data_IF_400614618305
#
_entry.id   IF_400614618305
#
_cell.length_a   1.000
_cell.length_b   1.000
_cell.length_c   1.000
_cell.angle_alpha   90.00
_cell.angle_beta   90.00
_cell.angle_gamma   90.00
#
_symmetry.space_group_name_H-M   'P 1'
#
loop_
_entity.id
_entity.type
_entity.pdbx_description
1 polymer ?
#
# COMPACT_ATOMS: atom_id res chain seq x y z
N UNK A 1 62.66 0.43 -34.40
CA UNK A 1 62.34 -0.78 -33.14
C UNK A 1 62.38 -0.03 -31.73
N UNK A 2 61.15 -0.05 -31.44
CA UNK A 2 60.71 0.33 -29.54
C UNK A 2 61.11 1.77 -29.23
N UNK A 3 60.27 3.18 -29.26
CA UNK A 3 59.12 2.69 -28.05
C UNK A 3 58.65 3.97 -27.77
N UNK A 4 57.10 4.08 -28.60
CA UNK A 4 55.94 5.43 -28.03
C UNK A 4 55.51 5.46 -26.04
N UNK A 5 56.42 6.39 -25.68
CA UNK A 5 56.03 6.81 -24.20
C UNK A 5 55.09 7.05 -24.45
N UNK A 6 53.75 6.97 -23.94
CA UNK A 6 51.80 7.71 -24.22
C UNK A 6 52.65 8.62 -22.63
N UNK A 7 51.79 9.92 -23.10
CA UNK A 7 52.06 10.40 -21.82
C UNK A 7 50.53 10.51 -20.64
N UNK A 8 50.74 10.58 -19.32
CA UNK A 8 49.62 10.15 -18.34
C UNK A 8 48.42 11.14 -18.82
N UNK A 9 47.32 10.98 -18.09
CA UNK A 9 46.36 11.62 -18.12
C UNK A 9 46.02 12.92 -16.63
N UNK A 10 46.64 14.17 -17.39
CA UNK A 10 46.47 15.35 -15.94
C UNK A 10 44.91 15.53 -16.06
N UNK A 11 44.68 15.03 -15.31
CA UNK A 11 43.37 15.25 -14.49
C UNK A 11 42.66 17.17 -14.61
N UNK A 12 41.35 16.83 -15.67
CA UNK A 12 40.71 17.64 -15.71
C UNK A 12 40.28 18.55 -14.10
N UNK A 13 40.58 20.04 -14.09
CA UNK A 13 40.01 20.40 -13.29
C UNK A 13 38.78 20.97 -13.38
N UNK A 14 37.74 20.81 -13.64
CA UNK A 14 36.25 21.08 -13.49
C UNK A 14 36.00 22.06 -12.31
N UNK A 15 36.23 23.45 -12.92
CA UNK A 15 35.55 24.57 -11.94
C UNK A 15 33.60 25.05 -11.70
N UNK A 16 33.44 25.00 -10.63
CA UNK A 16 32.27 25.97 -10.03
C UNK A 16 31.40 24.74 -9.73
N UNK A 17 30.39 25.42 -8.94
CA UNK A 17 30.37 25.75 -7.55
C UNK A 17 29.51 24.61 -6.90
N UNK A 18 29.55 23.93 -5.73
CA UNK A 18 28.85 23.49 -4.87
C UNK A 18 27.97 24.38 -4.15
N UNK A 19 26.80 24.62 -5.02
CA UNK A 19 25.49 25.09 -3.97
C UNK A 19 24.07 24.03 -5.03
N UNK A 20 24.32 22.66 -4.13
CA UNK A 20 22.99 21.89 -4.40
C UNK A 20 22.79 21.43 -3.11
N UNK A 21 21.67 22.42 -2.83
CA UNK A 21 21.10 22.33 -1.33
C UNK A 21 20.17 20.72 -2.01
N UNK A 22 20.63 19.71 -2.02
CA UNK A 22 19.98 18.36 -2.39
C UNK A 22 19.57 18.43 -0.95
N UNK A 23 18.34 18.86 -0.79
CA UNK A 23 17.36 18.43 0.32
C UNK A 23 16.32 17.20 -0.45
N UNK A 24 17.19 16.60 -0.29
CA UNK A 24 16.79 14.60 -0.69
C UNK A 24 16.73 14.44 0.87
N UNK A 25 15.06 14.73 1.44
CA UNK A 25 14.60 14.79 2.25
C UNK A 25 14.60 12.99 1.80
N UNK A 26 15.58 12.23 2.86
CA UNK A 26 15.40 10.75 2.91
C UNK A 26 14.15 10.63 3.80
N UNK A 27 12.75 10.55 3.25
CA UNK A 27 12.17 10.01 3.40
C UNK A 27 12.16 8.79 4.71
N UNK A 28 12.33 8.90 5.76
CA UNK A 28 13.06 8.05 6.69
C UNK A 28 11.64 7.09 6.87
N UNK A 29 12.59 5.47 6.39
CA UNK A 29 11.90 4.67 5.97
C UNK A 29 10.98 3.46 7.25
N UNK A 30 10.91 4.48 7.89
CA UNK A 30 10.66 3.31 9.27
C UNK A 30 8.86 4.35 10.11
N UNK A 31 7.86 4.12 10.55
CA UNK A 31 7.77 2.12 10.95
C UNK A 31 6.97 1.25 9.82
N UNK A 32 6.83 1.14 8.92
CA UNK A 32 6.11 -0.09 8.49
C UNK A 32 5.80 -1.38 9.67
N UNK A 33 7.13 -1.30 10.53
CA UNK A 33 6.62 -2.09 11.65
C UNK A 33 5.85 -1.76 12.34
N UNK A 34 5.49 -0.21 12.38
CA UNK A 34 4.02 0.14 12.98
C UNK A 34 2.90 -0.19 12.05
N UNK A 35 2.69 0.37 10.91
CA UNK A 35 1.51 -0.46 10.53
C UNK A 35 1.41 -2.28 10.21
N UNK A 36 2.33 -2.67 10.42
CA UNK A 36 2.68 -4.63 10.35
C UNK A 36 2.09 -4.93 11.95
N UNK A 37 2.62 -4.04 12.68
CA UNK A 37 2.47 -4.44 14.07
C UNK A 37 1.03 -3.98 14.78
N UNK A 38 0.35 -3.13 14.01
CA UNK A 38 -0.93 -2.47 14.27
C UNK A 38 -1.86 -3.46 13.22
N UNK A 39 -1.52 -3.58 11.86
CA UNK A 39 -2.03 -4.77 11.00
C UNK A 39 -1.91 -6.35 11.86
N UNK A 40 -0.82 -6.48 12.61
CA UNK A 40 -0.83 -8.11 13.54
C UNK A 40 -1.94 -7.47 14.82
N UNK A 41 -2.15 -6.85 15.07
CA UNK A 41 -2.70 -6.45 16.44
C UNK A 41 -4.08 -6.46 16.12
N UNK A 42 -4.61 -5.71 14.88
CA UNK A 42 -6.06 -5.94 14.16
C UNK A 42 -6.59 -7.06 13.96
N UNK A 43 -5.81 -8.09 13.35
CA UNK A 43 -5.72 -9.78 12.96
C UNK A 43 -5.89 -10.07 14.21
N UNK A 44 -5.27 -9.70 15.07
CA UNK A 44 -5.48 -10.31 16.73
C UNK A 44 -6.62 -10.08 17.35
N UNK A 45 -7.96 -9.45 16.83
CA UNK A 45 -8.83 -9.16 17.37
C UNK A 45 -9.00 -8.66 18.94
N UNK A 46 -8.33 -8.21 19.72
CA UNK A 46 -8.35 -7.23 20.68
C UNK A 46 -8.12 -5.99 20.96
N UNK A 47 -8.11 -5.45 19.57
CA UNK A 47 -8.10 -3.74 19.63
C UNK A 47 -9.61 -3.42 19.59
N UNK A 48 -10.02 -2.26 20.72
CA UNK A 48 -11.09 -1.38 19.86
C UNK A 48 -11.65 -1.19 18.66
N UNK A 49 -12.28 -1.69 18.56
CA UNK A 49 -13.15 -1.90 16.94
C UNK A 49 -13.36 -0.02 16.20
N UNK A 50 -13.75 0.57 17.50
CA UNK A 50 -13.25 2.05 16.80
C UNK A 50 -11.89 2.39 16.47
N UNK A 51 -11.01 1.96 17.08
CA UNK A 51 -9.37 2.37 17.43
C UNK A 51 -9.26 2.05 16.06
N UNK A 52 -9.71 0.74 15.57
CA UNK A 52 -8.98 0.33 14.32
C UNK A 52 -9.68 1.10 12.77
N UNK A 53 -10.90 1.14 13.26
CA UNK A 53 -11.79 2.35 12.22
C UNK A 53 -10.86 3.74 12.11
N UNK A 54 -10.68 4.12 13.11
CA UNK A 54 -10.01 5.41 13.35
C UNK A 54 -8.08 5.27 12.48
N UNK A 55 -7.69 4.20 12.91
CA UNK A 55 -5.98 3.94 12.31
C UNK A 55 -6.38 3.82 10.83
N UNK A 56 -7.25 3.05 10.16
CA UNK A 56 -8.06 2.34 8.97
C UNK A 56 -8.16 4.08 8.17
N UNK A 57 -8.59 4.83 8.56
CA UNK A 57 -9.01 6.00 7.69
C UNK A 57 -7.74 6.64 8.13
N UNK A 58 -6.66 7.16 9.35
CA UNK A 58 -5.69 7.35 9.32
C UNK A 58 -4.64 6.83 7.44
N UNK A 59 -4.68 5.74 7.77
CA UNK A 59 -3.79 4.84 6.49
C UNK A 59 -4.37 5.33 5.25
N UNK A 60 -5.39 5.41 5.00
CA UNK A 60 -6.30 5.90 3.79
C UNK A 60 -5.93 7.19 3.68
N UNK A 61 -5.90 8.05 4.24
CA UNK A 61 -5.65 9.66 4.12
C UNK A 61 -3.99 9.77 3.59
N UNK A 62 -2.82 9.03 4.58
CA UNK A 62 -1.89 9.08 4.46
C UNK A 62 -1.34 8.28 2.97
N UNK A 63 -2.04 7.20 2.57
CA UNK A 63 -2.35 6.52 0.99
C UNK A 63 -3.42 6.14 0.43
N UNK A 64 -3.98 6.85 -0.22
CA UNK A 64 -4.92 6.53 -0.81
C UNK A 64 -5.45 5.42 -1.26
N UNK A 65 -4.41 5.09 -1.86
CA UNK A 65 -3.92 4.33 -3.43
C UNK A 65 -3.52 2.95 -2.69
N UNK A 66 -3.02 2.95 -1.38
CA UNK A 66 -3.07 1.51 -0.74
C UNK A 66 -4.33 0.65 -0.46
N UNK A 67 -4.45 -0.69 -1.31
CA UNK A 67 -5.59 -1.01 -1.80
C UNK A 67 -5.64 -2.12 -0.18
N UNK A 68 -4.94 -2.42 0.45
CA UNK A 68 -4.63 -3.41 1.95
C UNK A 68 -5.51 -2.64 2.87
N UNK A 69 -5.71 -1.04 2.94
CA UNK A 69 -6.40 -0.60 3.86
C UNK A 69 -7.66 -0.37 3.81
N UNK A 70 -8.03 0.07 2.21
CA UNK A 70 -9.96 -0.68 1.95
C UNK A 70 -9.63 -2.08 2.44
N UNK A 71 -9.20 -3.10 2.04
CA UNK A 71 -9.11 -4.87 2.19
C UNK A 71 -9.43 -5.01 3.66
N UNK A 72 -8.75 -4.35 4.47
CA UNK A 72 -8.82 -4.09 5.84
C UNK A 72 -10.14 -3.69 6.49
N UNK A 73 -10.33 -2.47 5.83
CA UNK A 73 -11.85 -1.95 6.76
C UNK A 73 -12.72 -2.32 5.87
N UNK A 74 -12.72 -3.12 5.07
CA UNK A 74 -14.23 -4.00 3.94
C UNK A 74 -14.11 -5.10 5.25
N UNK A 75 -13.00 -6.01 5.61
CA UNK A 75 -13.27 -6.96 6.67
C UNK A 75 -13.63 -6.63 7.94
N UNK A 76 -13.18 -5.15 8.15
CA UNK A 76 -13.86 -5.06 9.91
C UNK A 76 -15.52 -4.28 9.24
N UNK A 77 -15.67 -4.15 8.70
CA UNK A 77 -17.05 -3.33 8.28
C UNK A 77 -18.45 -5.04 7.92
N UNK A 78 -17.27 -6.08 7.59
CA UNK A 78 -18.52 -7.56 7.45
C UNK A 78 -18.38 -8.39 8.40
N UNK A 79 -17.27 -8.01 9.60
CA UNK A 79 -17.32 -8.46 11.00
C UNK A 79 -18.44 -7.42 12.38
N UNK A 80 -18.63 -6.34 11.53
CA UNK A 80 -19.85 -5.46 12.08
C UNK A 80 -21.01 -5.71 11.63
N UNK A 81 -21.17 -6.97 10.42
CA UNK A 81 -22.16 -7.26 9.80
C UNK A 81 -22.57 -6.12 8.71
N UNK A 82 -22.30 -4.67 8.66
CA UNK A 82 -22.07 -3.52 7.76
C UNK A 82 -21.36 -3.39 6.36
N UNK A 83 -22.10 -4.59 5.57
CA UNK A 83 -22.34 -5.43 4.19
C UNK A 83 -22.04 -4.29 3.13
N UNK A 84 -23.14 -2.81 3.20
CA UNK A 84 -22.95 -2.05 2.07
C UNK A 84 -21.79 -1.29 2.65
N UNK A 85 -21.49 -1.07 3.57
CA UNK A 85 -20.17 -0.32 3.92
C UNK A 85 -18.87 -1.12 3.43
N UNK A 86 -19.11 -2.61 3.51
CA UNK A 86 -17.66 -3.08 3.57
C UNK A 86 -17.67 -3.75 2.25
N UNK A 87 -18.76 -3.71 1.18
CA UNK A 87 -18.82 -3.71 -0.35
C UNK A 87 -18.05 -2.45 -0.93
N UNK A 88 -18.60 -1.09 -0.50
CA UNK A 88 -17.49 0.11 -1.33
C UNK A 88 -16.14 0.06 -0.96
N UNK A 89 -15.62 -0.70 -0.27
CA UNK A 89 -14.40 -1.25 0.74
C UNK A 89 -13.95 -1.66 -0.45
N UNK A 90 -14.05 -2.83 -0.72
CA UNK A 90 -13.98 -3.95 -1.41
C UNK A 90 -13.63 -3.86 -2.90
N UNK A 91 -14.54 -2.52 -3.03
CA UNK A 91 -15.21 -2.44 -4.81
C UNK A 91 -13.57 -1.15 -4.89
N UNK A 92 -13.68 -0.44 -3.88
CA UNK A 92 -12.08 0.77 -4.25
C UNK A 92 -11.18 -0.22 -4.21
N UNK A 93 -10.85 -1.42 -3.11
CA UNK A 93 -9.53 -2.42 -3.45
C UNK A 93 -9.66 -2.67 -4.87
N UNK A 94 -10.46 -3.30 -5.29
CA UNK A 94 -10.24 -4.16 -6.32
C UNK A 94 -9.49 -2.81 -7.84
N UNK A 95 -10.73 -1.68 -7.99
CA UNK A 95 -10.45 -0.49 -8.52
C UNK A 95 -8.80 -0.43 -8.28
N UNK A 96 -8.56 -0.04 -7.34
CA UNK A 96 -7.32 0.07 -7.29
C UNK A 96 -5.29 -1.41 -7.47
N UNK A 97 -6.31 -2.32 -7.36
CA UNK A 97 -5.17 -3.57 -7.82
C UNK A 97 -5.25 -3.16 -9.19
N UNK A 98 -6.20 -3.11 -9.73
CA UNK A 98 -6.41 -3.34 -11.10
C UNK A 98 -5.55 -2.16 -11.40
N UNK A 99 -5.30 -0.65 -11.27
CA UNK A 99 -4.48 0.48 -11.46
C UNK A 99 -3.12 0.02 -11.61
N UNK A 100 -2.55 -0.96 -9.95
CA UNK A 100 -1.24 -1.45 -10.04
C UNK A 100 -0.85 -2.67 -10.96
N UNK A 101 -1.83 -3.18 -11.36
CA UNK A 101 -1.26 -4.33 -11.67
C UNK A 101 -0.99 -4.00 -13.05
N UNK A 102 -1.35 -3.02 -13.79
CA UNK A 102 -0.90 -1.80 -15.18
C UNK A 102 0.60 -1.59 -14.48
N UNK A 103 0.34 -1.41 -13.56
CA UNK A 103 1.93 -0.11 -13.56
C UNK A 103 3.17 -1.60 -12.88
N UNK A 104 3.12 -3.11 -12.86
CA UNK A 104 3.77 -4.02 -12.46
C UNK A 104 4.44 -3.67 -11.22
N UNK A 105 4.44 -2.80 -10.21
CA UNK A 105 5.21 -2.71 -9.00
C UNK A 105 4.68 -3.40 -7.60
N UNK A 106 3.59 -4.32 -7.85
CA UNK A 106 2.46 -4.36 -6.19
C UNK A 106 2.31 -6.14 -6.60
N UNK A 107 2.73 -6.51 -7.90
CA UNK A 107 1.89 -7.76 -8.14
C UNK A 107 1.02 -8.93 -7.13
N UNK A 108 1.89 -9.58 -6.30
CA UNK A 108 1.36 -10.63 -5.15
C UNK A 108 0.92 -9.93 -4.39
N UNK A 109 1.28 -8.55 -3.89
CA UNK A 109 0.90 -7.78 -2.71
C UNK A 109 -0.80 -7.52 -3.42
N UNK A 110 -0.73 -7.47 -4.58
CA UNK A 110 -2.21 -6.60 -5.73
C UNK A 110 -2.92 -7.59 -5.35
N UNK A 111 -2.27 -9.03 -5.91
CA UNK A 111 -3.09 -10.36 -6.08
C UNK A 111 -3.70 -10.65 -5.03
N UNK A 112 -3.08 -10.47 -3.95
CA UNK A 112 -3.61 -11.31 -2.57
C UNK A 112 -4.66 -10.29 -1.90
N UNK A 113 -4.69 -9.27 -2.23
CA UNK A 113 -5.46 -7.93 -2.18
C UNK A 113 -6.70 -7.97 -2.69
N UNK A 114 -6.86 -8.54 -4.00
CA UNK A 114 -7.75 -8.72 -4.99
C UNK A 114 -8.41 -10.05 -4.99
N UNK A 115 -7.72 -11.28 -4.16
CA UNK A 115 -9.00 -12.23 -3.85
C UNK A 115 -9.60 -11.49 -2.48
N UNK A 116 -8.98 -11.40 -1.91
CA UNK A 116 -9.62 -10.98 -0.54
C UNK A 116 -10.67 -9.96 -0.60
N UNK A 117 -10.45 -9.01 -1.70
CA UNK A 117 -11.63 -8.16 -2.12
C UNK A 117 -12.86 -8.73 -2.49
N UNK A 118 -12.86 -9.21 -3.53
CA UNK A 118 -13.15 -10.61 -4.46
C UNK A 118 -14.45 -11.70 -3.21
N UNK A 119 -13.54 -12.22 -1.98
CA UNK A 119 -14.01 -12.70 -1.45
C UNK A 119 -15.03 -12.21 -0.31
N UNK A 120 -14.48 -11.18 -0.14
CA UNK A 120 -15.32 -9.95 0.91
C UNK A 120 -16.94 -9.88 -0.07
N UNK A 121 -16.59 -9.96 -1.50
CA UNK A 121 -18.04 -9.11 -2.03
C UNK A 121 -18.74 -10.29 -2.32
N UNK A 122 -18.14 -11.78 -2.58
CA UNK A 122 -18.77 -12.86 -2.75
C UNK A 122 -20.01 -12.79 -1.64
N UNK A 123 -19.90 -12.60 0.06
CA UNK A 123 -19.67 -12.54 1.35
C UNK A 123 -20.98 -11.60 1.26
N UNK A 124 -21.00 -9.95 1.05
CA UNK A 124 -21.93 -9.36 0.33
C UNK A 124 -23.03 -9.67 -0.57
N UNK A 125 -22.96 -10.73 -1.47
CA UNK A 125 -23.91 -11.23 -2.49
C UNK A 125 -24.47 -12.47 -2.02
N UNK A 126 -24.14 -12.93 -0.87
CA UNK A 126 -25.09 -14.00 -0.29
C UNK A 126 -25.75 -13.74 0.61
N UNK A 127 -25.54 -12.49 1.37
CA UNK A 127 -26.19 -11.79 2.22
C UNK A 127 -27.70 -11.44 1.77
N UNK A 128 -27.38 -10.78 0.40
CA UNK A 128 -29.10 -10.12 -0.45
C UNK A 128 -30.07 -10.76 -0.91
N UNK A 129 -29.01 -12.28 -1.78
CA UNK A 129 -29.27 -13.74 -1.97
C UNK A 129 -30.55 -14.08 -0.76
N UNK A 130 -29.94 -13.96 0.50
CA UNK A 130 -30.69 -14.66 2.08
C UNK A 130 -32.06 -13.64 2.50
N UNK A 131 -32.13 -12.59 1.84
CA UNK A 131 -32.87 -11.48 2.50
C UNK A 131 -33.95 -11.42 1.60
N UNK A 132 -34.15 -12.27 0.79
CA UNK A 132 -35.31 -12.37 -0.45
C UNK A 132 -36.18 -13.77 -0.82
N UNK A 133 -36.24 -14.47 0.26
CA UNK A 133 -36.87 -15.74 0.67
C UNK A 133 -37.66 -15.55 1.54
#
# INVERSE_FOLDING_TARGET
MTQEEWPEPVMAQETAPEAVEATSGQADPAPKRGFLQWMANLLRSNSNVQEQFEALNESIQQNPQAPTAYVLRGELHLKQKQYALARVDFERAVALTDEQFEEAQWGIVAQAMRERAERGLSHGRVAHLNSDV
#
